data_IF_271373948307
#
_entry.id   IF_271373948307
#
_cell.length_a   1.000
_cell.length_b   1.000
_cell.length_c   1.000
_cell.angle_alpha   90.00
_cell.angle_beta   90.00
_cell.angle_gamma   90.00
#
_symmetry.space_group_name_H-M   'P 1'
#
loop_
_entity.id
_entity.type
_entity.pdbx_description
1 polymer ?
#
# COMPACT_ATOMS: atom_id res chain seq x y z
N UNK A 1 35.70 3.09 45.10
CA UNK A 1 35.86 3.61 43.97
C UNK A 1 35.37 2.80 42.85
N UNK A 2 34.64 4.29 41.56
CA UNK A 2 33.45 3.34 41.08
C UNK A 2 34.13 2.71 39.54
N UNK A 3 34.19 1.18 39.89
CA UNK A 3 34.04 0.91 38.14
C UNK A 3 33.23 -0.07 37.64
N UNK A 4 31.82 1.20 37.31
CA UNK A 4 30.25 0.86 37.13
C UNK A 4 29.93 1.12 35.85
N UNK A 5 31.16 1.44 34.88
CA UNK A 5 30.51 1.54 33.96
C UNK A 5 31.64 0.64 32.23
N UNK A 6 30.28 0.61 31.62
CA UNK A 6 30.83 -0.08 29.98
C UNK A 6 30.01 -2.09 30.47
N UNK A 7 28.78 -1.71 30.78
CA UNK A 7 27.62 -2.72 30.21
C UNK A 7 26.42 -1.89 29.66
N UNK A 8 27.31 -0.71 28.82
CA UNK A 8 26.39 -0.58 27.62
C UNK A 8 26.80 -1.50 26.35
N UNK A 9 26.29 -2.21 26.69
CA UNK A 9 26.16 -3.10 25.47
C UNK A 9 24.97 -3.40 24.92
N UNK A 10 25.35 -2.73 23.70
CA UNK A 10 23.80 -2.26 22.58
C UNK A 10 22.50 -3.38 23.11
N UNK A 11 21.78 -2.74 23.93
CA UNK A 11 19.92 -2.47 23.52
C UNK A 11 19.95 -1.73 22.47
N UNK A 12 20.77 -1.62 21.16
CA UNK A 12 20.10 -0.78 20.35
C UNK A 12 18.73 -2.04 19.83
N UNK A 13 17.76 -1.80 20.19
CA UNK A 13 16.61 -2.47 19.66
C UNK A 13 16.82 -2.09 18.48
N UNK A 14 16.74 -2.49 17.42
CA UNK A 14 16.45 -2.68 15.74
C UNK A 14 15.67 -3.61 16.01
N UNK A 15 14.66 -2.62 16.30
CA UNK A 15 13.26 -2.95 15.88
C UNK A 15 13.19 -3.25 13.97
N UNK A 16 13.17 -4.87 13.80
CA UNK A 16 13.03 -4.93 12.55
C UNK A 16 11.71 -4.60 12.21
N UNK A 17 11.60 -3.28 11.40
CA UNK A 17 10.37 -2.82 11.19
C UNK A 17 10.20 -3.62 9.90
N UNK A 18 9.51 -4.53 9.90
CA UNK A 18 8.13 -5.38 9.46
C UNK A 18 7.46 -4.22 8.05
N UNK A 19 7.78 -4.01 7.20
CA UNK A 19 6.98 -3.52 6.58
C UNK A 19 5.27 -4.10 6.17
N UNK A 20 4.66 -3.53 6.09
CA UNK A 20 3.33 -4.42 6.21
C UNK A 20 2.57 -3.33 5.64
N UNK A 21 1.40 -3.81 4.61
CA UNK A 21 0.62 -3.09 3.73
C UNK A 21 -0.79 -2.51 4.53
N UNK A 22 -1.31 -3.50 5.85
CA UNK A 22 -2.19 -3.50 6.64
C UNK A 22 -2.80 -1.95 7.20
N UNK A 23 -3.80 -1.45 7.00
CA UNK A 23 -4.49 0.05 7.49
C UNK A 23 -4.68 0.73 6.28
N UNK A 24 -5.20 1.83 6.49
CA UNK A 24 -5.79 3.20 5.81
C UNK A 24 -4.89 3.52 5.25
N UNK A 25 -4.88 3.69 3.81
CA UNK A 25 -3.15 4.71 3.35
C UNK A 25 -4.48 5.40 2.32
N UNK A 26 -4.08 7.27 2.55
CA UNK A 26 -5.00 8.11 1.48
C UNK A 26 -4.12 8.77 0.79
N UNK A 27 -4.23 9.01 -0.10
CA UNK A 27 -3.63 9.71 -1.50
C UNK A 27 -4.70 10.45 -2.71
N UNK A 28 -3.80 11.33 -3.53
CA UNK A 28 -4.30 12.23 -4.11
C UNK A 28 -3.84 11.87 -5.68
N UNK A 29 -4.64 12.20 -6.38
CA UNK A 29 -4.16 11.62 -8.11
C UNK A 29 -5.10 13.06 -9.03
N UNK A 30 -4.51 13.72 -9.89
CA UNK A 30 -5.66 14.84 -10.55
C UNK A 30 -6.95 15.34 -9.71
N UNK A 31 -7.47 14.96 -10.28
CA UNK A 31 -9.35 15.57 -8.95
C UNK A 31 -9.41 13.88 -8.49
N UNK A 32 -8.91 12.98 -8.48
CA UNK A 32 -9.61 12.05 -7.26
C UNK A 32 -8.64 11.96 -5.88
N UNK A 33 -9.08 11.61 -5.22
CA UNK A 33 -8.83 11.37 -4.01
C UNK A 33 -9.38 9.61 -3.61
N UNK A 34 -8.18 8.95 -3.09
CA UNK A 34 -7.80 7.67 -2.94
C UNK A 34 -7.84 7.30 -1.56
N UNK A 35 -8.61 6.15 -1.06
CA UNK A 35 -8.01 5.65 0.15
C UNK A 35 -8.44 4.37 0.02
N UNK A 36 -7.77 3.75 0.32
CA UNK A 36 -7.59 2.00 0.09
C UNK A 36 -7.41 1.58 2.06
N UNK A 37 -8.41 0.61 2.28
CA UNK A 37 -7.80 0.21 3.56
C UNK A 37 -7.37 -1.12 3.34
N UNK A 38 -6.46 -1.97 3.90
CA UNK A 38 -5.90 -3.07 3.61
C UNK A 38 -6.23 -3.90 5.25
N UNK A 39 -7.30 -4.69 5.61
CA UNK A 39 -6.86 -5.81 6.79
C UNK A 39 -5.86 -6.67 6.69
N UNK A 40 -6.23 -7.15 7.92
CA UNK A 40 -5.36 -8.52 8.43
C UNK A 40 -6.14 -9.89 8.08
N UNK A 41 -7.36 -9.88 7.80
CA UNK A 41 -8.08 -10.95 7.22
C UNK A 41 -7.32 -10.91 5.93
N UNK A 42 -6.84 -10.06 4.99
CA UNK A 42 -6.92 -10.28 3.66
C UNK A 42 -7.65 -9.57 2.83
N UNK A 43 -8.73 -9.25 4.00
CA UNK A 43 -9.61 -8.30 2.70
C UNK A 43 -9.29 -6.93 2.50
N UNK A 44 -9.91 -6.12 1.88
CA UNK A 44 -9.81 -4.78 1.57
C UNK A 44 -10.97 -3.65 0.75
N UNK A 45 -10.92 -2.33 1.27
CA UNK A 45 -11.77 -1.58 0.45
C UNK A 45 -11.12 -0.07 -0.27
N UNK A 46 -11.54 -0.45 -1.51
CA UNK A 46 -10.56 0.80 -2.47
C UNK A 46 -12.30 1.64 -2.54
N UNK A 47 -11.39 3.32 -2.48
CA UNK A 47 -12.68 4.16 -2.74
C UNK A 47 -11.76 5.25 -3.15
N UNK A 48 -12.51 5.73 -4.00
CA UNK A 48 -12.24 6.23 -5.33
C UNK A 48 -13.22 7.68 -4.93
N UNK A 49 -12.86 8.79 -4.76
CA UNK A 49 -13.76 10.36 -4.31
C UNK A 49 -13.20 11.31 -5.75
N UNK A 50 -14.13 11.60 -6.55
CA UNK A 50 -14.37 12.36 -7.64
C UNK A 50 -14.32 13.73 -6.67
N UNK A 51 -13.18 14.30 -6.62
CA UNK A 51 -13.56 15.84 -6.32
C UNK A 51 -14.46 17.02 -6.76
N UNK A 52 -14.55 16.94 -7.77
CA UNK A 52 -15.68 17.68 -8.83
C UNK A 52 -16.66 17.48 -8.51
N UNK A 53 -17.08 16.25 -8.62
CA UNK A 53 -18.76 16.06 -8.68
C UNK A 53 -18.61 14.99 -7.22
N UNK A 54 -18.12 15.05 -6.74
CA UNK A 54 -18.49 14.22 -5.26
C UNK A 54 -18.55 13.08 -5.24
N UNK A 55 -18.49 12.79 -6.46
CA UNK A 55 -19.02 11.14 -6.53
C UNK A 55 -17.94 10.34 -6.16
N UNK A 56 -18.41 9.16 -5.50
CA UNK A 56 -17.70 8.02 -4.78
C UNK A 56 -17.80 6.72 -5.14
N UNK A 57 -16.93 5.88 -5.75
CA UNK A 57 -16.75 4.85 -6.35
C UNK A 57 -16.16 3.84 -4.99
N UNK A 58 -16.51 3.10 -4.40
CA UNK A 58 -15.97 1.81 -3.68
C UNK A 58 -16.53 0.17 -4.28
N UNK A 59 -14.92 0.08 -4.13
CA UNK A 59 -14.32 -0.72 -4.11
C UNK A 59 -14.26 -2.01 -3.22
N UNK A 60 -15.09 -3.46 -3.16
CA UNK A 60 -14.61 -4.05 -2.01
C UNK A 60 -13.99 -5.19 -2.01
N UNK A 61 -13.54 -6.43 -2.02
CA UNK A 61 -13.08 -7.23 -2.04
C UNK A 61 -11.44 -8.05 -0.98
N UNK A 62 -10.77 -9.01 -1.16
CA UNK A 62 -9.35 -9.49 -0.71
C UNK A 62 -8.27 -8.94 -1.85
N UNK A 63 -7.25 -9.18 -1.10
CA UNK A 63 -6.09 -8.65 -1.24
C UNK A 63 -4.93 -9.91 -0.97
N UNK A 64 -3.77 -9.70 -2.02
CA UNK A 64 -2.52 -10.54 -1.74
C UNK A 64 -1.38 -9.53 -2.38
N UNK A 65 -0.34 -9.90 -1.42
CA UNK A 65 0.71 -9.33 -1.60
C UNK A 65 2.06 -9.96 -1.45
N UNK A 66 3.04 -10.15 -2.30
CA UNK A 66 4.29 -10.87 -2.32
C UNK A 66 5.16 -9.73 -1.80
N UNK A 67 5.89 -10.06 -0.55
CA UNK A 67 6.86 -9.02 -0.16
C UNK A 67 8.04 -9.83 -0.71
N UNK A 68 8.51 -11.01 -1.49
CA UNK A 68 9.56 -11.36 -1.75
C UNK A 68 10.27 -10.76 -3.39
N UNK A 69 9.23 -10.20 -3.88
CA UNK A 69 8.99 -9.39 -4.84
C UNK A 69 9.72 -8.05 -5.04
N UNK A 70 10.18 -7.60 -5.82
CA UNK A 70 10.56 -6.25 -6.56
C UNK A 70 10.01 -5.51 -7.28
N UNK A 71 9.56 -4.51 -7.78
CA UNK A 71 8.67 -3.85 -6.99
C UNK A 71 7.59 -4.76 -6.27
N UNK A 72 7.08 -4.73 -4.98
CA UNK A 72 6.04 -5.68 -4.53
C UNK A 72 4.67 -5.75 -5.57
N UNK A 73 4.46 -6.77 -5.72
CA UNK A 73 3.09 -6.99 -6.28
C UNK A 73 1.81 -7.21 -5.23
N UNK A 74 1.20 -6.25 -6.09
CA UNK A 74 -0.17 -6.56 -4.77
C UNK A 74 -1.55 -6.89 -6.17
N UNK A 75 -2.58 -7.83 -5.79
CA UNK A 75 -3.42 -7.93 -6.68
C UNK A 75 -4.67 -7.90 -5.65
N UNK A 76 -5.40 -7.21 -6.29
CA UNK A 76 -7.18 -7.39 -5.47
C UNK A 76 -7.97 -7.90 -6.56
N UNK A 77 -8.50 -9.08 -5.76
CA UNK A 77 -9.38 -10.54 -6.13
C UNK A 77 -10.69 -10.58 -5.03
N UNK A 78 -11.40 -10.91 -6.09
CA UNK A 78 -13.12 -11.48 -5.78
C UNK A 78 -13.70 -9.60 -4.94
N UNK A 79 -13.54 -9.06 -6.01
CA UNK A 79 -14.20 -7.42 -6.01
C UNK A 79 -16.06 -7.78 -6.22
N UNK A 80 -16.55 -7.30 -4.89
CA UNK A 80 -17.79 -7.43 -5.27
C UNK A 80 -18.66 -6.81 -6.38
N UNK A 81 -17.84 -5.92 -6.71
CA UNK A 81 -18.80 -4.77 -7.27
C UNK A 81 -18.21 -4.67 -9.27
N UNK A 82 -17.45 -5.55 -9.56
CA UNK A 82 -16.86 -6.41 -10.43
C UNK A 82 -16.21 -7.57 -10.71
N UNK A 83 -16.62 -8.15 -11.74
CA UNK A 83 -16.32 -9.62 -12.34
C UNK A 83 -14.42 -10.08 -12.52
N UNK A 84 -14.01 -8.91 -12.39
CA UNK A 84 -12.34 -9.01 -12.88
C UNK A 84 -11.87 -7.81 -11.78
N UNK A 85 -10.45 -8.83 -11.41
CA UNK A 85 -9.48 -8.78 -10.66
C UNK A 85 -8.76 -7.15 -11.41
N UNK A 86 -8.31 -6.83 -9.65
CA UNK A 86 -6.61 -5.71 -10.22
C UNK A 86 -5.49 -5.87 -9.78
N UNK A 87 -4.45 -5.74 -10.77
CA UNK A 87 -3.29 -6.28 -10.50
C UNK A 87 -2.55 -4.72 -10.16
N UNK A 88 -1.06 -4.24 -9.54
CA UNK A 88 -0.07 -3.45 -9.54
C UNK A 88 1.01 -4.10 -8.34
N UNK A 89 1.58 -2.93 -8.55
CA UNK A 89 2.99 -2.67 -7.69
C UNK A 89 2.99 -1.70 -6.70
N UNK A 90 3.46 -2.03 -5.49
CA UNK A 90 4.20 -0.78 -4.48
C UNK A 90 5.23 -1.24 -3.89
N UNK A 91 5.73 0.21 -3.46
CA UNK A 91 7.07 0.27 -2.64
C UNK A 91 7.04 0.89 -1.71
N UNK A 92 7.44 0.89 -0.53
CA UNK A 92 7.70 1.48 0.38
C UNK A 92 8.81 2.36 0.66
N UNK A 93 8.23 3.53 0.62
CA UNK A 93 9.37 5.02 1.15
C UNK A 93 9.78 4.81 2.69
N UNK A 94 9.12 4.96 3.55
CA UNK A 94 8.76 4.56 4.73
C UNK A 94 7.64 3.77 5.60
N UNK A 95 7.60 3.34 6.65
CA UNK A 95 6.28 3.16 7.21
C UNK A 95 4.80 3.96 6.76
N UNK A 96 4.88 4.63 6.67
CA UNK A 96 3.93 5.30 6.31
C UNK A 96 3.65 5.93 5.01
N UNK A 97 4.46 5.76 4.09
CA UNK A 97 4.77 6.29 2.92
C UNK A 97 4.87 4.89 2.18
N UNK A 98 3.82 5.37 1.18
CA UNK A 98 3.95 4.54 0.13
C UNK A 98 3.92 4.58 -1.47
N UNK A 99 4.54 4.00 -2.51
CA UNK A 99 4.28 4.38 -3.96
C UNK A 99 3.34 3.41 -4.14
N UNK A 100 2.73 3.96 -4.71
CA UNK A 100 1.59 2.88 -6.14
C UNK A 100 1.80 3.03 -7.53
N UNK A 101 1.56 1.86 -8.20
CA UNK A 101 1.43 2.19 -9.46
C UNK A 101 -0.26 1.99 -10.07
N UNK A 102 -0.61 2.30 -11.54
CA UNK A 102 -2.00 2.50 -11.91
C UNK A 102 -2.29 0.78 -11.66
N UNK A 103 -3.67 0.34 -11.43
CA UNK A 103 -4.23 -0.79 -11.71
C UNK A 103 -4.40 -1.53 -12.87
N UNK A 104 -3.71 -2.64 -13.49
CA UNK A 104 -4.43 -3.68 -14.81
C UNK A 104 -5.13 -3.80 -14.11
N UNK A 105 -5.94 -4.57 -15.52
CA UNK A 105 -7.28 -5.88 -14.97
C UNK A 105 -7.12 -7.01 -15.63
N UNK A 106 -5.48 -6.60 -16.18
CA UNK A 106 -4.74 -8.08 -16.60
C UNK A 106 -3.53 -8.24 -16.18
N UNK A 107 -3.51 -9.80 -15.25
CA UNK A 107 -2.36 -10.13 -14.39
C UNK A 107 -0.95 -9.81 -15.42
N UNK A 108 -1.06 -10.90 -16.61
CA UNK A 108 0.42 -10.14 -17.66
C UNK A 108 0.64 -9.17 -17.75
N UNK A 109 -0.06 -8.00 -17.90
CA UNK A 109 -0.17 -6.71 -18.32
C UNK A 109 -0.25 -5.61 -16.83
N UNK A 110 0.56 -6.48 -15.95
CA UNK A 110 0.84 -5.70 -14.23
C UNK A 110 1.67 -4.83 -14.30
N UNK A 111 1.84 -3.73 -13.90
CA UNK A 111 3.27 -2.58 -13.71
C UNK A 111 4.22 -3.76 -13.36
N UNK A 112 5.45 -3.44 -13.79
CA UNK A 112 6.43 -4.21 -13.64
C UNK A 112 7.85 -2.98 -12.98
N UNK A 113 7.43 -1.62 -13.29
CA UNK A 113 8.06 -0.57 -13.31
C UNK A 113 7.40 0.78 -12.88
N UNK A 114 7.50 1.89 -11.82
CA UNK A 114 6.86 3.20 -11.81
C UNK A 114 6.88 3.83 -12.88
N UNK A 115 5.85 4.16 -12.97
CA UNK A 115 5.51 5.50 -14.62
C UNK A 115 5.60 6.81 -13.84
N UNK A 116 6.22 7.62 -13.93
CA UNK A 116 6.59 9.09 -13.53
C UNK A 116 4.87 9.75 -13.49
N UNK A 117 4.29 9.95 -14.07
CA UNK A 117 3.12 10.53 -14.34
C UNK A 117 2.09 9.34 -14.06
N UNK A 118 2.04 8.01 -13.90
CA UNK A 118 1.56 6.84 -13.63
C UNK A 118 0.99 6.62 -12.39
N UNK A 119 2.23 6.71 -11.35
CA UNK A 119 2.37 6.39 -9.88
C UNK A 119 1.61 7.41 -9.18
N UNK A 120 1.11 6.67 -7.85
CA UNK A 120 1.17 8.52 -7.00
C UNK A 120 1.70 7.77 -5.42
N UNK A 121 1.70 8.44 -4.79
CA UNK A 121 2.10 8.58 -3.25
C UNK A 121 0.87 8.36 -2.32
N UNK A 122 0.99 7.37 -1.59
CA UNK A 122 -0.06 7.31 -0.28
C UNK A 122 0.77 7.29 0.86
N UNK A 123 -0.76 8.13 1.32
CA UNK A 123 0.01 7.85 3.18
C UNK A 123 -0.85 7.51 3.86
N UNK A 124 0.19 7.11 5.20
CA UNK A 124 -0.77 5.91 5.88
C UNK A 124 -1.79 7.18 6.94
N UNK A 125 -2.92 6.88 7.46
CA UNK A 125 -3.30 7.36 8.28
C UNK A 125 -3.61 6.64 9.76
N UNK A 126 -2.86 7.35 10.31
CA UNK A 126 -3.42 6.36 12.04
C UNK A 126 -4.38 6.57 12.70
#
# INVERSE_FOLDING_TARGET
MFVLTLWIVFNNKHENKRWDLYGTWIGKRANVEVKFMFNKDGSCELNFTDLRSSSNTILTGTYVVDFSKKPIPVAIKSIVETNYSLYTIVEFFDRDLIKLEMFSTRWRARPIVFGADTSMLLKRIR
#
